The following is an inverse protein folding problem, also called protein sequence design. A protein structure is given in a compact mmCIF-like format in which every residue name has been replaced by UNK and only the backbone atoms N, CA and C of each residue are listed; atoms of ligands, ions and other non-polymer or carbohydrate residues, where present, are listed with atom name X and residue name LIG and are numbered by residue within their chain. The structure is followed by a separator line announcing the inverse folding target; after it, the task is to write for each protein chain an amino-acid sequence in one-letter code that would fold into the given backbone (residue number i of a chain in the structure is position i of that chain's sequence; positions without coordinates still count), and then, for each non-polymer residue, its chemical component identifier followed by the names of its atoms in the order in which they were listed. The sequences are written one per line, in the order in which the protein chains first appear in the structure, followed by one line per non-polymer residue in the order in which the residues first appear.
data_IF_268376137596
#
_entry.id   IF_268376137596
#
_cell.length_a   1.000
_cell.length_b   1.000
_cell.length_c   1.000
_cell.angle_alpha   90.00
_cell.angle_beta   90.00
_cell.angle_gamma   90.00
#
_symmetry.space_group_name_H-M   'P 1'
#
loop_
_entity.id
_entity.type
_entity.pdbx_description
1 polymer ?
#
# COMPACT_ATOMS: atom_id res chain seq x y z
N UNK A 1 7.61 -5.89 17.65
CA UNK A 1 7.54 -4.31 17.65
C UNK A 1 8.24 -3.40 16.42
N UNK A 2 9.44 -4.57 16.17
CA UNK A 2 10.88 -3.81 15.33
C UNK A 2 9.88 -3.36 13.76
N UNK A 3 8.99 -4.87 13.11
CA UNK A 3 8.54 -4.60 12.21
C UNK A 3 7.44 -3.20 11.63
N UNK A 4 6.86 -2.75 12.47
CA UNK A 4 5.70 -1.62 12.38
C UNK A 4 6.47 -0.63 12.12
N UNK A 5 7.80 -0.19 12.74
CA UNK A 5 8.29 1.24 12.77
C UNK A 5 8.86 1.03 11.12
N UNK A 6 9.16 -0.12 10.93
CA UNK A 6 9.88 0.17 8.87
C UNK A 6 9.17 0.15 8.04
N UNK A 7 7.53 -0.83 8.14
CA UNK A 7 6.90 -0.20 7.20
C UNK A 7 5.94 1.18 7.32
N UNK A 8 6.00 1.80 8.49
CA UNK A 8 5.71 3.23 8.37
C UNK A 8 6.50 3.49 7.89
N UNK A 9 7.64 3.69 8.33
CA UNK A 9 9.14 4.02 7.59
C UNK A 9 8.91 4.12 5.96
N UNK A 10 8.88 3.22 5.34
CA UNK A 10 8.68 2.85 4.04
C UNK A 10 7.80 3.44 3.34
N UNK A 11 6.56 3.48 3.76
CA UNK A 11 5.40 3.83 3.37
C UNK A 11 5.62 5.29 3.06
N UNK A 12 6.27 6.37 4.45
CA UNK A 12 6.53 7.48 4.73
C UNK A 12 7.70 7.98 3.13
N UNK A 13 8.76 7.47 3.15
CA UNK A 13 9.65 7.27 2.16
C UNK A 13 8.93 7.58 0.67
N UNK A 14 8.07 6.48 0.28
CA UNK A 14 7.53 6.56 -0.45
C UNK A 14 5.79 6.80 -1.24
N UNK A 15 5.77 7.88 -0.18
CA UNK A 15 3.61 8.02 0.15
C UNK A 15 3.52 8.95 -0.99
N UNK A 16 4.43 9.66 -2.47
CA UNK A 16 4.53 10.62 -2.91
C UNK A 16 4.53 10.06 -4.28
N UNK A 17 5.23 8.73 -4.19
CA UNK A 17 5.05 8.35 -6.06
C UNK A 17 4.17 7.44 -5.61
N UNK A 18 3.19 6.47 -4.43
CA UNK A 18 2.55 5.97 -4.03
C UNK A 18 0.94 6.93 -4.89
N UNK A 19 1.11 7.75 -3.86
CA UNK A 19 0.07 8.84 -4.34
C UNK A 19 -0.31 9.21 -5.56
N UNK A 20 0.38 9.39 -6.35
CA UNK A 20 0.51 9.84 -8.00
C UNK A 20 0.60 8.74 -8.97
N UNK A 21 0.89 7.60 -8.51
CA UNK A 21 1.41 6.25 -9.87
C UNK A 21 0.18 5.22 -9.37
N UNK A 22 -0.34 5.10 -7.97
CA UNK A 22 -1.35 4.06 -7.45
C UNK A 22 -2.43 3.93 -7.83
N UNK A 23 -2.79 3.11 -8.76
CA UNK A 23 -4.78 3.32 -8.78
C UNK A 23 -4.85 2.26 -8.06
N UNK A 24 -5.42 2.77 -6.64
CA UNK A 24 -5.58 1.98 -5.20
C UNK A 24 -7.32 1.19 -5.78
N UNK A 25 -7.89 1.59 -6.47
CA UNK A 25 -9.06 0.74 -6.77
C UNK A 25 -8.77 -0.76 -7.53
N UNK A 26 -7.97 -1.03 -7.80
CA UNK A 26 -7.01 -2.01 -9.04
C UNK A 26 -6.27 -2.86 -7.85
N UNK A 27 -5.78 -2.41 -6.98
CA UNK A 27 -5.51 -3.23 -5.57
C UNK A 27 -6.17 -3.70 -4.65
N UNK A 28 -7.13 -3.12 -4.29
CA UNK A 28 -8.20 -3.30 -3.48
C UNK A 28 -9.15 -4.86 -3.68
N UNK A 29 -9.54 -4.77 -4.45
CA UNK A 29 -10.27 -6.58 -4.78
C UNK A 29 -9.35 -7.63 -4.33
N UNK A 30 -8.01 -7.47 -4.30
CA UNK A 30 -7.01 -8.44 -3.87
C UNK A 30 -7.02 -8.35 -2.66
N UNK A 31 -6.58 -7.42 -2.15
CA UNK A 31 -6.68 -6.95 -0.63
C UNK A 31 -8.11 -7.64 0.20
N UNK A 32 -8.83 -7.53 -0.18
CA UNK A 32 -10.21 -7.53 0.59
C UNK A 32 -10.47 -9.70 -0.04
N UNK A 33 -9.74 -10.49 -0.61
CA UNK A 33 -10.02 -11.47 -1.02
C UNK A 33 -8.93 -11.91 0.06
N UNK A 34 -8.06 -11.82 0.18
CA UNK A 34 -7.05 -12.04 0.86
C UNK A 34 -6.99 -11.42 2.39
N UNK A 35 -8.34 -11.40 3.12
CA UNK A 35 -8.63 -10.75 4.09
C UNK A 35 -7.64 -9.60 4.60
N UNK A 36 -7.08 -8.74 4.20
CA UNK A 36 -6.42 -7.66 4.62
C UNK A 36 -7.19 -6.75 4.87
N UNK A 37 -8.34 -5.83 4.02
CA UNK A 37 -9.13 -5.55 4.14
C UNK A 37 -10.40 -6.05 4.52
N UNK A 38 -10.83 -5.24 4.86
CA UNK A 38 -12.45 -5.76 5.04
C UNK A 38 -13.34 -5.07 4.15
N UNK A 39 -14.77 -5.68 3.57
CA UNK A 39 -15.46 -5.18 2.77
C UNK A 39 -15.69 -3.08 3.62
N UNK A 40 -16.11 -3.09 4.81
CA UNK A 40 -15.87 -1.83 5.17
C UNK A 40 -14.83 -0.45 4.46
N UNK A 41 -13.66 -0.91 4.85
CA UNK A 41 -12.49 -0.17 4.33
C UNK A 41 -12.21 -0.25 2.97
N UNK A 42 -12.74 -1.63 2.44
CA UNK A 42 -13.03 -0.97 0.46
C UNK A 42 -14.16 -0.13 0.64
N UNK A 43 -14.58 -0.09 1.02
CA UNK A 43 -15.82 0.91 0.82
C UNK A 43 -15.29 2.27 1.21
N UNK A 44 -15.11 2.48 2.47
CA UNK A 44 -14.45 3.78 2.70
C UNK A 44 -13.67 4.24 1.76
N UNK A 45 -12.30 3.61 1.65
CA UNK A 45 -11.30 3.74 0.70
C UNK A 45 -12.38 4.45 -0.90
N UNK A 46 -12.95 3.48 -1.72
CA UNK A 46 -13.86 3.26 -2.76
C UNK A 46 -14.66 4.29 -3.16
N UNK A 47 -15.34 5.13 -1.91
CA UNK A 47 -16.30 6.23 -1.62
C UNK A 47 -15.64 7.65 -1.95
N UNK A 48 -14.36 7.74 -2.02
CA UNK A 48 -13.73 9.13 -2.18
C UNK A 48 -13.45 9.31 -3.62
N UNK A 49 -13.99 10.68 -4.33
CA UNK A 49 -14.09 11.20 -5.64
C UNK A 49 -12.86 11.02 -6.21
N UNK A 50 -11.63 11.43 -5.57
CA UNK A 50 -10.37 11.68 -6.33
C UNK A 50 -9.09 10.52 -6.04
N UNK A 51 -8.73 10.31 -6.80
CA UNK A 51 -7.56 9.05 -6.66
C UNK A 51 -6.49 9.56 -5.58
N UNK A 52 -5.99 10.71 -5.18
CA UNK A 52 -5.11 11.56 -4.15
C UNK A 52 -5.54 10.62 -2.38
N UNK A 53 -6.59 11.14 -2.38
CA UNK A 53 -7.26 10.71 -1.43
C UNK A 53 -7.23 9.34 -1.20
N UNK A 54 -8.19 8.98 -2.29
CA UNK A 54 -8.04 7.29 -2.00
C UNK A 54 -6.42 6.43 -1.59
N UNK A 55 -5.33 7.25 -1.97
CA UNK A 55 -4.42 6.60 -2.15
C UNK A 55 -3.66 7.29 -0.27
N UNK A 56 -3.95 8.31 0.02
CA UNK A 56 -3.59 8.61 1.27
C UNK A 56 -4.63 7.78 2.39
N UNK A 57 -5.95 7.79 2.36
CA UNK A 57 -6.50 7.00 3.12
C UNK A 57 -5.84 5.02 3.53
N UNK A 58 -5.85 4.49 2.04
CA UNK A 58 -5.75 3.61 1.97
C UNK A 58 -4.05 3.29 2.48
N UNK A 59 -2.91 4.36 2.55
CA UNK A 59 -1.85 4.12 3.29
C UNK A 59 -2.03 4.13 4.69
N UNK A 60 -3.01 5.07 4.94
CA UNK A 60 -3.07 5.11 6.35
C UNK A 60 -3.96 4.11 7.18
N UNK A 61 -4.72 3.41 6.87
CA UNK A 61 -5.74 2.51 7.01
C UNK A 61 -4.52 1.22 6.67
N UNK A 62 -3.60 0.61 5.63
CA UNK A 62 -2.38 -0.32 5.19
C UNK A 62 -1.38 0.03 6.63
N UNK A 63 -0.58 0.72 6.63
CA UNK A 63 0.02 1.24 7.89
C UNK A 63 -0.38 0.32 9.05
N UNK A 64 -1.69 0.75 9.53
CA UNK A 64 -1.78 0.07 10.91
C UNK A 64 -2.32 -1.64 11.17
N UNK A 65 -2.38 -2.06 9.70
CA UNK A 65 -2.76 -3.45 9.58
C UNK A 65 -1.08 -4.63 9.85
N UNK A 66 -0.19 -4.21 9.59
CA UNK A 66 1.52 -4.65 10.11
C UNK A 66 1.83 -5.27 8.79
N UNK A 67 2.95 -6.45 8.70
CA UNK A 67 4.06 -6.30 8.15
C UNK A 67 3.07 -7.31 6.86
N UNK A 68 1.82 -8.18 7.21
CA UNK A 68 1.33 -9.05 6.09
C UNK A 68 0.42 -8.49 5.22
N UNK A 69 0.15 -7.46 5.86
CA UNK A 69 -0.16 -6.31 4.97
C UNK A 69 -0.19 -5.93 4.15
N UNK A 70 1.79 -5.43 4.51
CA UNK A 70 2.21 -4.64 3.61
C UNK A 70 2.78 -5.91 2.46
N UNK A 71 3.09 -6.79 3.02
CA UNK A 71 3.50 -8.30 2.09
C UNK A 71 2.51 -8.42 1.08
N UNK A 72 1.31 -8.51 1.35
CA UNK A 72 0.20 -8.70 0.61
C UNK A 72 -0.15 -7.57 -0.57
N UNK A 73 0.14 -6.31 -0.10
CA UNK A 73 0.10 -5.01 -1.15
C UNK A 73 1.58 -5.18 -1.59
N UNK A 74 2.61 -5.42 -1.33
CA UNK A 74 3.94 -5.37 -2.49
C UNK A 74 3.47 -6.57 -3.50
N UNK A 75 2.99 -7.82 -3.13
CA UNK A 75 2.31 -9.01 -4.33
C UNK A 75 1.43 -8.42 -5.33
N UNK A 76 0.31 -7.21 -4.49
CA UNK A 76 -0.47 -7.06 -5.53
C UNK A 76 -0.02 -5.75 -6.50
N UNK A 77 1.15 -5.00 -6.39
CA UNK A 77 2.15 -4.24 -6.83
C UNK A 77 2.51 -5.08 -7.99
N UNK A 78 3.10 -6.53 -7.85
CA UNK A 78 3.43 -6.94 -9.03
C UNK A 78 2.36 -7.18 -10.17
N UNK A 79 1.36 -7.13 -10.37
CA UNK A 79 -0.13 -7.14 -11.24
C UNK A 79 -0.14 -5.15 -12.25
N UNK A 80 -0.15 -4.77 -10.91
CA UNK A 80 -0.77 -3.25 -11.01
C UNK A 80 0.08 -2.42 -10.92
N UNK A 81 1.21 -2.46 -10.91
CA UNK A 81 2.60 -1.52 -10.43
C UNK A 81 3.45 -2.01 -10.20
N UNK A 82 4.54 -2.46 -11.00
CA UNK A 82 5.21 -2.99 -10.86
C UNK A 82 6.17 -2.27 -10.50
N UNK A 83 6.71 -1.32 -11.52
CA UNK A 83 7.68 -0.13 -11.31
C UNK A 83 7.85 0.85 -9.46
N UNK A 84 6.58 0.69 -8.88
CA UNK A 84 6.57 1.03 -7.54
C UNK A 84 7.03 -0.13 -6.69
N UNK A 85 6.59 -1.45 -6.65
CA UNK A 85 7.36 -2.56 -6.45
C UNK A 85 8.99 -2.71 -6.15
N UNK A 86 9.45 -2.31 -7.41
CA UNK A 86 10.49 -1.90 -7.63
C UNK A 86 11.89 -1.65 -7.69
N UNK A 87 11.05 -0.29 -7.12
CA UNK A 87 11.37 1.41 -6.38
C UNK A 87 11.47 0.89 -4.93
N UNK A 88 10.24 -0.02 -3.98
CA UNK A 88 10.14 -0.21 -2.89
C UNK A 88 12.06 -1.33 -2.53
N UNK A 89 12.14 -2.33 -3.53
CA UNK A 89 12.88 -3.20 -3.26
C UNK A 89 14.65 -2.65 -3.39
N UNK A 90 14.43 -1.87 -4.77
CA UNK A 90 16.00 -1.05 -4.73
C UNK A 90 16.53 -0.08 -3.35
N UNK A 91 15.35 0.71 -2.38
CA UNK A 91 15.44 1.24 -1.13
C UNK A 91 15.68 -0.05 -0.32
N UNK A 92 15.42 -1.08 -0.31
CA UNK A 92 16.40 -2.10 0.53
C UNK A 92 17.42 -2.44 0.32
N UNK A 93 17.84 -2.34 -1.01
CA UNK A 93 19.30 -2.92 -1.39
C UNK A 93 20.78 -1.32 -0.99
N UNK A 94 19.94 -0.38 -0.80
CA UNK A 94 20.63 0.78 -0.46
C UNK A 94 21.47 0.98 1.17
N UNK A 95 21.46 -0.25 1.93
CA UNK A 95 22.33 -0.22 3.06
C UNK A 95 23.39 -0.90 2.97
N UNK A 96 24.45 -0.50 2.19
CA UNK A 96 25.35 -0.96 2.83
C UNK A 96 26.31 0.17 3.34
#
# INVERSE_FOLDING_TARGET
MASKGYISRLIAKHKSTIINDLDVLKVLPRLVHKSVLTAGEEHEISSHGDSKTRAEVFLDILSDKGETAMHEFCVGLEDTAPHLLTSFLLDNTGKC
#
